data_IF_781064073534
#
_entry.id   IF_781064073534
#
_cell.length_a   1.000
_cell.length_b   1.000
_cell.length_c   1.000
_cell.angle_alpha   90.00
_cell.angle_beta   90.00
_cell.angle_gamma   90.00
#
_symmetry.space_group_name_H-M   'P 1'
#
loop_
_entity.id
_entity.type
_entity.pdbx_description
1 polymer ?
#
# COMPACT_ATOMS: atom_id res chain seq x y z
N UNK A 1 -4.35 6.29 -31.80
CA UNK A 1 -5.23 5.01 -30.90
C UNK A 1 -5.87 5.84 -29.77
N UNK A 2 -6.69 5.85 -29.59
CA UNK A 2 -8.22 6.17 -28.57
C UNK A 2 -7.87 5.68 -27.23
N UNK A 3 -6.76 6.56 -26.26
CA UNK A 3 -6.91 5.97 -25.19
C UNK A 3 -7.97 6.22 -24.18
N UNK A 4 -8.40 5.27 -23.91
CA UNK A 4 -10.00 4.77 -23.22
C UNK A 4 -10.00 6.22 -21.77
N UNK A 5 -11.28 6.84 -21.36
CA UNK A 5 -11.20 7.50 -20.32
C UNK A 5 -10.40 7.56 -18.77
N UNK A 6 -10.38 5.67 -18.56
CA UNK A 6 -9.36 5.69 -17.70
C UNK A 6 -8.50 5.39 -17.69
N UNK A 7 -7.29 5.72 -18.55
CA UNK A 7 -6.31 6.13 -18.92
C UNK A 7 -5.92 7.57 -18.69
N UNK A 8 -6.66 8.51 -19.26
CA UNK A 8 -6.73 10.19 -18.99
C UNK A 8 -7.23 10.32 -17.28
N UNK A 9 -8.22 9.63 -16.73
CA UNK A 9 -8.29 10.04 -15.33
C UNK A 9 -6.99 9.44 -14.59
N UNK A 10 -6.75 8.60 -14.74
CA UNK A 10 -5.16 7.92 -13.89
C UNK A 10 -3.91 8.85 -14.20
N UNK A 11 -3.69 9.71 -15.63
CA UNK A 11 -3.02 10.55 -15.73
C UNK A 11 -3.27 12.24 -14.73
N UNK A 12 -4.95 12.49 -14.37
CA UNK A 12 -5.21 13.70 -14.09
C UNK A 12 -4.70 13.49 -12.40
N UNK A 13 -4.14 12.19 -12.22
CA UNK A 13 -4.02 12.15 -10.11
C UNK A 13 -2.75 12.65 -10.44
N UNK A 14 -2.28 13.68 -9.42
CA UNK A 14 -1.16 13.95 -8.91
C UNK A 14 -0.17 12.46 -8.27
N UNK A 15 1.23 13.22 -9.39
CA UNK A 15 2.59 12.16 -9.02
C UNK A 15 3.67 12.59 -7.81
N UNK A 16 3.63 13.92 -7.65
CA UNK A 16 4.61 14.37 -6.48
C UNK A 16 4.00 13.81 -5.07
N UNK A 17 4.13 13.62 -3.69
CA UNK A 17 3.52 13.26 -2.87
C UNK A 17 3.40 14.36 -1.80
N UNK A 18 4.20 15.35 -1.86
CA UNK A 18 3.80 17.02 -1.51
C UNK A 18 2.29 17.46 -1.81
N UNK A 19 1.39 16.84 -3.43
CA UNK A 19 0.15 17.61 -3.62
C UNK A 19 -1.19 16.68 -2.75
N UNK A 20 -0.80 15.89 -1.89
CA UNK A 20 -1.59 14.79 -0.85
C UNK A 20 -2.01 15.83 0.18
N UNK A 21 -1.44 17.06 0.49
CA UNK A 21 -1.84 18.02 1.29
C UNK A 21 -2.50 18.79 0.64
N UNK A 22 -2.86 18.71 -0.60
CA UNK A 22 -3.98 19.79 -1.21
C UNK A 22 -5.59 19.00 -0.33
N UNK A 23 -6.44 20.32 -0.11
CA UNK A 23 -7.84 19.62 0.28
C UNK A 23 -8.30 18.36 -0.78
N UNK A 24 -8.54 18.96 -2.08
CA UNK A 24 -9.04 17.69 -2.89
C UNK A 24 -8.12 16.75 -3.36
N UNK A 25 -7.03 16.32 -3.14
CA UNK A 25 -6.27 15.61 -3.22
C UNK A 25 -6.62 14.08 -2.45
N UNK A 26 -7.04 13.45 -2.52
CA UNK A 26 -7.18 12.00 -1.51
C UNK A 26 -6.74 10.73 -1.80
N UNK A 27 -5.96 10.95 -3.10
CA UNK A 27 -5.08 10.01 -4.23
C UNK A 27 -3.65 10.39 -4.45
N UNK A 28 -2.53 10.10 -4.35
CA UNK A 28 -1.43 10.51 -5.30
C UNK A 28 -0.95 9.00 -5.64
N UNK A 29 -0.59 9.16 -7.01
CA UNK A 29 0.36 7.45 -7.79
C UNK A 29 1.20 8.20 -8.02
N UNK A 30 2.51 7.69 -7.08
CA UNK A 30 4.14 7.68 -8.07
C UNK A 30 4.18 6.58 -8.78
N UNK A 31 4.36 7.27 -10.23
CA UNK A 31 4.93 6.12 -11.18
C UNK A 31 6.54 5.82 -10.70
N UNK A 32 6.97 4.53 -10.89
CA UNK A 32 8.40 4.43 -10.49
C UNK A 32 8.81 2.92 -10.86
N UNK A 33 10.20 2.14 -11.48
CA UNK A 33 10.67 1.63 -11.68
C UNK A 33 11.04 0.58 -10.64
N UNK A 34 10.64 -0.79 -10.40
CA UNK A 34 11.20 -1.61 -8.84
C UNK A 34 12.31 -2.16 -9.49
N UNK A 35 12.60 -2.70 -10.80
CA UNK A 35 13.87 -3.63 -11.08
C UNK A 35 14.27 -4.29 -10.09
N UNK A 36 15.43 -4.45 -9.40
CA UNK A 36 15.98 -5.72 -8.45
C UNK A 36 15.02 -5.97 -7.06
N UNK A 37 14.11 -4.78 -6.80
CA UNK A 37 12.96 -5.31 -6.30
C UNK A 37 11.64 -6.07 -6.60
N UNK A 38 11.50 -6.02 -7.77
CA UNK A 38 10.49 -6.34 -8.72
C UNK A 38 10.74 -8.40 -8.61
N UNK A 39 12.30 -8.26 -9.32
CA UNK A 39 12.71 -9.53 -9.42
C UNK A 39 12.68 -10.50 -8.14
N UNK A 40 13.44 -9.78 -6.76
CA UNK A 40 13.13 -10.30 -5.66
C UNK A 40 11.79 -10.86 -5.40
N UNK A 41 10.49 -9.80 -5.62
CA UNK A 41 9.45 -9.98 -4.67
C UNK A 41 8.69 -11.29 -5.82
N UNK A 42 9.03 -11.35 -6.85
CA UNK A 42 8.83 -12.89 -7.77
C UNK A 42 9.15 -14.48 -6.61
N UNK A 43 10.31 -14.33 -6.16
CA UNK A 43 10.83 -15.67 -5.69
C UNK A 43 9.91 -15.34 -3.98
N UNK A 44 9.10 -14.37 -3.58
CA UNK A 44 8.42 -14.14 -2.76
C UNK A 44 7.32 -14.92 -2.71
N UNK A 45 6.42 -14.79 -4.13
CA UNK A 45 5.35 -15.69 -4.34
C UNK A 45 5.23 -16.98 -4.44
N UNK A 46 6.42 -17.20 -4.31
CA UNK A 46 6.59 -18.66 -4.27
C UNK A 46 7.02 -19.73 -3.17
N UNK A 47 7.09 -19.01 -2.14
CA UNK A 47 6.85 -19.68 -0.81
C UNK A 47 5.80 -19.96 0.06
N UNK A 48 5.66 -20.21 1.01
CA UNK A 48 4.57 -20.31 2.10
C UNK A 48 3.62 -18.80 2.48
N UNK A 49 2.30 -18.31 1.93
CA UNK A 49 2.02 -17.43 2.37
C UNK A 49 2.09 -16.63 3.99
N UNK A 50 3.00 -15.30 3.90
CA UNK A 50 3.62 -14.66 4.87
C UNK A 50 2.98 -13.26 4.78
N UNK A 51 3.23 -12.65 6.75
CA UNK A 51 3.13 -11.38 6.77
C UNK A 51 4.25 -11.31 7.80
N UNK A 52 4.82 -10.14 7.50
CA UNK A 52 5.76 -9.14 8.22
C UNK A 52 5.17 -8.14 8.66
N UNK A 53 5.78 -7.56 9.44
CA UNK A 53 5.18 -6.37 10.50
C UNK A 53 6.31 -5.94 11.13
N UNK A 54 6.92 -4.98 11.27
CA UNK A 54 7.62 -4.25 12.15
C UNK A 54 6.75 -2.52 12.27
N UNK A 55 7.32 -2.12 13.67
CA UNK A 55 7.08 -0.64 14.13
C UNK A 55 8.32 -0.11 14.85
N UNK A 56 8.41 1.07 14.80
CA UNK A 56 9.04 1.54 15.69
C UNK A 56 9.99 3.39 14.71
N UNK A 57 11.07 3.56 14.73
CA UNK A 57 11.50 4.49 14.05
C UNK A 57 12.11 3.48 12.57
N UNK A 58 11.69 4.38 11.67
CA UNK A 58 12.53 3.69 10.35
C UNK A 58 13.57 3.11 10.55
N UNK A 59 14.45 3.07 11.07
CA UNK A 59 15.63 2.01 11.46
C UNK A 59 15.44 0.96 12.11
N UNK A 60 14.74 1.28 13.25
CA UNK A 60 14.12 -0.07 14.02
C UNK A 60 13.39 -0.92 13.66
N UNK A 61 12.24 -0.56 12.75
CA UNK A 61 11.39 -1.48 11.67
C UNK A 61 12.27 -1.78 10.84
N UNK A 62 13.16 -1.18 10.24
CA UNK A 62 13.95 -2.14 9.20
C UNK A 62 14.62 -3.52 9.58
N UNK A 63 15.54 -2.90 10.75
CA UNK A 63 16.06 -3.99 11.36
C UNK A 63 14.97 -5.49 11.73
N UNK A 64 13.99 -4.90 12.57
CA UNK A 64 13.09 -6.32 12.50
C UNK A 64 12.64 -7.00 11.68
N UNK A 65 13.11 -6.46 10.12
CA UNK A 65 12.58 -7.07 9.04
C UNK A 65 13.62 -7.35 8.07
N UNK A 66 14.84 -7.57 9.00
CA UNK A 66 16.57 -8.02 8.30
C UNK A 66 16.29 -9.21 7.57
N UNK A 67 15.04 -10.19 7.94
CA UNK A 67 15.22 -11.60 7.03
C UNK A 67 14.48 -11.13 5.74
N UNK A 68 14.43 -10.17 5.37
CA UNK A 68 13.57 -10.05 4.14
C UNK A 68 14.72 -9.97 3.36
N UNK A 69 14.69 -10.17 1.58
CA UNK A 69 15.63 -10.14 0.59
C UNK A 69 16.29 -8.63 0.42
N UNK A 70 17.53 -8.40 0.51
CA UNK A 70 17.96 -7.21 0.48
C UNK A 70 17.59 -5.84 -0.14
N UNK A 71 16.89 -6.61 -1.89
CA UNK A 71 16.62 -5.45 -3.04
C UNK A 71 15.14 -5.37 -2.21
N UNK A 72 14.45 -5.81 -1.37
CA UNK A 72 13.04 -5.77 -0.94
C UNK A 72 13.32 -4.72 0.34
N UNK A 73 14.14 -4.75 0.61
CA UNK A 73 14.33 -4.54 2.26
C UNK A 73 14.89 -2.75 1.90
N UNK A 74 15.50 -2.66 1.12
CA UNK A 74 16.42 -1.47 0.86
C UNK A 74 15.09 -0.62 0.23
N UNK A 75 14.23 -1.11 -0.75
CA UNK A 75 13.18 -0.53 -1.08
C UNK A 75 11.96 0.15 -0.18
N UNK A 76 12.27 -0.88 0.63
CA UNK A 76 10.98 -0.57 1.78
C UNK A 76 11.67 0.70 2.95
N UNK A 77 13.22 0.19 2.80
CA UNK A 77 13.45 1.64 3.85
C UNK A 77 13.46 3.23 2.82
N UNK A 78 13.51 2.93 1.60
CA UNK A 78 13.92 4.44 0.75
C UNK A 78 12.74 4.86 1.06
N UNK A 79 11.18 3.78 0.80
CA UNK A 79 10.13 4.32 1.02
C UNK A 79 9.47 4.50 2.62
N UNK A 80 9.94 4.03 3.04
CA UNK A 80 9.45 4.20 5.08
C UNK A 80 10.23 5.75 4.96
N UNK A 81 11.66 6.03 4.54
CA UNK A 81 12.03 7.48 5.49
C UNK A 81 11.25 8.23 4.47
N UNK A 82 11.23 8.75 3.07
CA UNK A 82 10.57 9.33 2.68
C UNK A 82 9.01 10.02 3.26
N UNK A 83 8.41 8.47 3.45
CA UNK A 83 7.02 8.41 4.24
C UNK A 83 7.19 9.18 5.82
N UNK A 84 7.72 9.08 6.11
CA UNK A 84 8.58 9.72 7.54
C UNK A 84 8.82 11.14 7.18
N UNK A 85 9.35 11.63 6.63
CA UNK A 85 9.85 12.86 6.48
C UNK A 85 8.69 13.82 5.69
N UNK A 86 7.72 12.97 4.59
CA UNK A 86 6.49 13.65 4.41
C UNK A 86 5.14 14.22 5.63
N UNK A 87 5.53 13.23 6.54
CA UNK A 87 4.37 12.93 7.42
C UNK A 87 4.49 13.64 8.68
N UNK A 88 6.29 14.31 8.38
CA UNK A 88 6.44 14.63 9.95
C UNK A 88 6.69 13.74 11.39
N UNK A 89 6.21 12.38 10.93
CA UNK A 89 6.33 11.36 12.19
C UNK A 89 7.95 10.73 11.95
N UNK A 90 8.08 10.67 13.53
CA UNK A 90 9.53 9.58 14.17
C UNK A 90 9.39 8.37 13.80
N UNK A 91 8.20 7.51 13.32
CA UNK A 91 7.83 6.18 13.46
C UNK A 91 7.14 5.91 12.64
N UNK A 92 7.06 4.90 12.04
CA UNK A 92 5.94 4.62 11.26
C UNK A 92 6.10 2.76 11.55
N UNK A 93 4.41 2.61 10.99
CA UNK A 93 4.71 1.31 11.22
C UNK A 93 4.50 0.00 9.62
N UNK A 94 5.31 -0.29 9.21
CA UNK A 94 5.53 -0.92 8.05
C UNK A 94 5.12 -3.09 7.72
N UNK A 95 3.84 -2.87 7.00
CA UNK A 95 3.76 -4.58 6.59
C UNK A 95 4.11 -4.99 5.51
N UNK A 96 4.45 -6.06 5.06
CA UNK A 96 4.56 -6.54 3.94
C UNK A 96 3.98 -8.06 4.03
N UNK A 97 3.01 -8.10 3.00
CA UNK A 97 1.92 -9.49 3.14
C UNK A 97 1.98 -10.21 1.48
N UNK A 98 1.99 -11.22 1.66
CA UNK A 98 1.76 -11.93 0.79
C UNK A 98 0.36 -12.50 0.65
N UNK A 99 -0.76 -11.79 0.10
CA UNK A 99 -2.37 -11.86 0.31
C UNK A 99 -2.84 -12.97 -1.30
N UNK A 100 -3.35 -14.27 -0.37
CA UNK A 100 -4.22 -14.75 -0.98
C UNK A 100 -5.71 -15.23 -0.57
N UNK A 101 -6.27 -14.03 0.32
CA UNK A 101 -7.11 -14.00 0.62
C UNK A 101 -8.41 -13.05 0.07
N UNK A 102 -9.43 -13.58 0.30
CA UNK A 102 -10.44 -11.72 0.02
C UNK A 102 -10.46 -10.61 1.03
N UNK A 103 -9.71 -10.55 1.71
CA UNK A 103 -9.62 -9.59 2.89
C UNK A 103 -9.36 -8.31 1.92
N UNK A 104 -10.65 -7.04 2.94
CA UNK A 104 -10.31 -6.05 2.68
C UNK A 104 -10.99 -5.94 0.34
N UNK A 105 -11.81 -6.40 0.52
CA UNK A 105 -12.31 -6.73 -0.53
C UNK A 105 -13.51 -6.19 -1.44
N UNK A 106 -14.32 -5.56 -0.13
CA UNK A 106 -15.30 -4.22 -0.22
C UNK A 106 -14.39 -3.14 -0.22
N UNK A 107 -15.08 -1.89 -1.45
CA UNK A 107 -14.87 -0.52 -0.86
C UNK A 107 -14.98 -0.23 0.19
N UNK A 108 -13.78 0.81 0.97
CA UNK A 108 -13.68 0.99 2.21
C UNK A 108 -12.83 2.20 1.80
N UNK A 109 -12.50 3.33 3.37
CA UNK A 109 -11.60 4.16 3.27
C UNK A 109 -11.01 3.83 4.86
N UNK A 110 -10.02 3.30 5.05
CA UNK A 110 -8.63 3.19 6.41
C UNK A 110 -8.85 4.33 7.72
N UNK A 111 -8.84 3.95 8.66
CA UNK A 111 -9.26 4.25 9.73
C UNK A 111 -7.82 4.95 10.19
N UNK A 112 -7.01 5.90 9.24
CA UNK A 112 -5.85 6.05 9.67
C UNK A 112 -5.78 7.41 9.44
N UNK A 113 -4.52 8.36 9.46
CA UNK A 113 -4.17 9.46 8.68
C UNK A 113 -3.82 9.23 7.20
N UNK A 114 -2.77 8.99 6.95
CA UNK A 114 -1.69 8.81 5.32
C UNK A 114 -1.26 7.42 5.31
N UNK A 115 -2.10 6.69 4.41
CA UNK A 115 -0.99 5.38 4.05
C UNK A 115 -0.35 5.21 3.12
N UNK A 116 0.73 4.49 2.65
CA UNK A 116 1.52 4.83 1.71
C UNK A 116 0.79 2.33 1.13
N UNK A 117 1.01 2.77 0.44
CA UNK A 117 1.23 1.44 -0.16
C UNK A 117 1.65 1.00 -1.74
N UNK A 118 2.05 0.03 -1.93
CA UNK A 118 2.93 -0.18 -2.94
C UNK A 118 2.38 -1.82 -3.18
N UNK A 119 2.17 -2.42 -4.01
CA UNK A 119 2.22 -3.72 -4.82
C UNK A 119 3.07 -4.31 -5.71
N UNK A 120 4.45 -4.75 -4.69
CA UNK A 120 5.22 -5.28 -6.00
C UNK A 120 5.16 -6.18 -6.58
N UNK A 121 3.97 -7.57 -6.77
CA UNK A 121 3.83 -8.60 -7.54
C UNK A 121 2.61 -9.13 -7.23
N UNK A 122 1.38 -9.26 -8.32
CA UNK A 122 -0.39 -9.86 -8.34
C UNK A 122 -0.97 -8.29 -9.11
N UNK A 123 -1.90 -8.28 -8.82
CA UNK A 123 -2.71 -7.29 -9.60
C UNK A 123 -2.77 -6.33 -8.55
N UNK A 124 -2.92 -4.99 -8.56
CA UNK A 124 -2.60 -3.62 -8.33
C UNK A 124 -3.87 -3.79 -6.79
N UNK A 125 -3.22 -2.68 -5.78
CA UNK A 125 -4.72 -2.24 -4.87
C UNK A 125 -5.87 -1.31 -5.79
N UNK A 126 -7.30 -1.24 -5.76
CA UNK A 126 -8.51 -0.99 -6.17
C UNK A 126 -8.49 0.71 -5.95
N UNK A 127 -8.82 1.42 -6.40
CA UNK A 127 -9.62 2.65 -5.85
C UNK A 127 -10.78 2.98 -6.97
N UNK A 128 -11.56 3.86 -6.03
CA UNK A 128 -12.75 4.02 -6.51
C UNK A 128 -13.08 5.12 -7.23
N UNK A 129 -12.83 5.08 -8.86
CA UNK A 129 -13.89 6.14 -9.84
C UNK A 129 -14.17 7.47 -8.90
N UNK A 130 -13.44 8.50 -9.35
CA UNK A 130 -14.00 9.78 -8.43
C UNK A 130 -14.48 9.75 -6.87
N UNK A 131 -13.52 9.15 -6.64
CA UNK A 131 -13.56 8.58 -4.82
C UNK A 131 -15.21 8.38 -4.59
N UNK A 132 -16.22 7.76 -5.15
CA UNK A 132 -17.42 7.58 -4.86
C UNK A 132 -16.64 6.22 -4.06
N UNK A 133 -17.78 5.84 -2.93
CA UNK A 133 -18.04 4.77 -2.04
C UNK A 133 -18.54 3.77 -3.08
N UNK A 134 -19.58 4.24 -3.58
CA UNK A 134 -20.53 3.05 -4.08
C UNK A 134 -19.87 2.97 -5.56
N UNK A 135 -18.93 3.09 -6.22
CA UNK A 135 -18.75 3.01 -7.63
C UNK A 135 -18.61 1.76 -8.22
N UNK A 136 -19.49 1.77 -9.00
CA UNK A 136 -19.30 0.02 -9.76
C UNK A 136 -17.76 -0.13 -10.13
N UNK A 137 -17.33 1.38 -10.66
CA UNK A 137 -15.95 1.04 -11.83
C UNK A 137 -14.70 1.04 -10.62
N UNK A 138 -13.62 0.88 -10.73
CA UNK A 138 -12.47 0.32 -9.79
C UNK A 138 -11.10 0.60 -11.26
N UNK A 139 -10.44 1.36 -10.95
CA UNK A 139 -9.11 1.58 -11.20
C UNK A 139 -8.21 1.07 -10.07
N UNK A 140 -6.86 0.13 -11.14
CA UNK A 140 -5.84 0.12 -10.43
C UNK A 140 -4.68 0.86 -9.80
N UNK A 141 -4.59 0.88 -8.77
CA UNK A 141 -2.90 1.72 -8.39
C UNK A 141 -1.54 0.44 -9.57
N UNK A 142 -0.93 0.77 -10.43
CA UNK A 142 -0.27 -0.08 -11.25
C UNK A 142 0.84 -0.47 -10.66
N UNK A 143 1.25 -2.01 -10.90
CA UNK A 143 2.33 -2.80 -10.39
C UNK A 143 3.68 -1.77 -10.24
N UNK A 144 4.12 -1.67 -8.73
CA UNK A 144 5.48 -1.15 -8.90
C UNK A 144 5.20 0.24 -8.07
N UNK A 145 4.31 0.78 -8.62
CA UNK A 145 3.81 2.37 -8.16
C UNK A 145 3.38 2.68 -6.78
N UNK A 146 3.46 3.74 -6.55
CA UNK A 146 3.51 4.03 -5.12
C UNK A 146 2.13 4.94 -5.02
N UNK A 147 0.93 4.20 -3.89
CA UNK A 147 0.13 4.95 -3.91
C UNK A 147 -0.06 5.57 -2.11
N UNK A 148 -0.69 6.42 -2.35
CA UNK A 148 -0.28 7.83 -1.33
C UNK A 148 -1.97 8.15 -0.59
N UNK A 149 -2.12 7.50 -0.23
CA UNK A 149 -4.03 7.47 0.38
C UNK A 149 -4.06 8.23 1.76
N UNK A 150 -5.51 9.30 1.35
CA UNK A 150 -5.81 9.58 2.61
C UNK A 150 -6.98 8.47 3.68
N UNK A 151 -6.41 8.78 4.85
CA UNK A 151 -7.52 7.87 5.14
C UNK A 151 -8.42 8.86 5.97
N UNK A 152 -9.74 8.68 6.82
CA UNK A 152 -10.48 9.19 7.98
C UNK A 152 -9.93 10.15 8.79
N UNK A 153 -8.73 9.79 9.04
CA UNK A 153 -8.45 10.61 10.30
C UNK A 153 -7.22 11.78 9.52
N UNK A 154 -7.06 11.93 8.30
CA UNK A 154 -6.35 12.55 7.86
C UNK A 154 -6.24 14.46 8.35
N UNK A 155 -7.88 14.63 8.73
CA UNK A 155 -7.97 15.76 9.65
C UNK A 155 -9.63 16.45 8.80
N UNK A 156 -9.82 17.42 9.52
CA UNK A 156 -10.71 17.99 9.24
C UNK A 156 -10.46 18.43 8.07
N UNK A 157 -12.16 18.78 6.80
CA UNK A 157 -12.43 19.36 5.28
C UNK A 157 -11.62 18.31 4.37
N UNK A 158 -10.90 17.23 4.67
CA UNK A 158 -10.38 16.13 3.56
C UNK A 158 -11.16 14.98 3.23
N UNK A 159 -11.29 14.36 2.45
CA UNK A 159 -11.99 13.46 1.63
C UNK A 159 -10.74 12.00 1.92
N UNK A 160 -11.81 11.07 2.63
CA UNK A 160 -10.68 9.75 2.33
C UNK A 160 -10.34 8.96 1.44
N UNK A 161 -9.51 8.68 0.91
CA UNK A 161 -9.56 7.32 -0.55
C UNK A 161 -10.23 6.43 -0.48
N UNK A 162 -11.69 6.10 -1.27
CA UNK A 162 -12.53 4.59 -1.23
C UNK A 162 -11.46 3.88 -2.11
N UNK A 163 -10.94 3.09 -1.19
CA UNK A 163 -10.53 1.90 -2.13
C UNK A 163 -10.49 0.52 -1.64
N UNK A 164 -10.04 -0.67 -2.34
CA UNK A 164 -10.20 -2.27 -1.74
C UNK A 164 -8.86 -2.85 -2.21
N UNK A 165 -8.93 -3.96 -1.72
CA UNK A 165 -7.96 -5.37 -1.81
C UNK A 165 -8.70 -6.00 -3.76
N UNK A 166 -7.84 -6.33 -4.26
CA UNK A 166 -9.03 -7.37 -5.58
C UNK A 166 -8.97 -8.66 -4.38
N UNK A 167 -10.00 -9.45 -4.86
CA UNK A 167 -10.43 -10.55 -4.26
C UNK A 167 -9.53 -11.60 -4.83
N UNK A 168 -8.14 -11.73 -4.05
CA UNK A 168 -7.25 -12.65 -4.46
C UNK A 168 -7.54 -13.91 -4.40
N UNK A 169 -8.40 -14.84 -3.63
CA UNK A 169 -8.94 -16.08 -3.33
C UNK A 169 -9.67 -16.14 -4.62
N UNK A 170 -10.68 -15.56 -5.04
CA UNK A 170 -11.95 -15.45 -5.89
C UNK A 170 -11.06 -15.96 -7.73
N UNK A 171 -9.70 -14.81 -8.04
CA UNK A 171 -9.20 -14.78 -8.81
C UNK A 171 -8.01 -15.71 -8.97
N UNK A 172 -8.08 -16.93 -8.11
CA UNK A 172 -7.12 -17.89 -8.20
C UNK A 172 -5.56 -17.37 -8.74
N UNK A 173 -5.03 -16.29 -7.42
CA UNK A 173 -3.97 -14.87 -7.53
C UNK A 173 -3.12 -14.53 -6.72
N UNK A 174 -1.96 -14.38 -6.32
CA UNK A 174 -0.81 -13.90 -5.09
C UNK A 174 -0.70 -12.82 -4.96
N UNK A 175 -0.35 -12.11 -4.70
CA UNK A 175 -0.29 -10.09 -4.46
C UNK A 175 0.94 -10.21 -3.01
N UNK A 176 1.90 -9.50 -3.24
CA UNK A 176 2.90 -8.78 -2.78
C UNK A 176 2.52 -7.76 -2.29
N UNK A 177 2.00 -7.50 -0.93
CA UNK A 177 1.68 -5.78 -0.87
C UNK A 177 2.40 -5.27 0.46
N UNK A 178 2.79 -4.29 -0.09
CA UNK A 178 3.77 -2.95 0.94
C UNK A 178 2.62 -2.21 1.87
N UNK A 179 2.58 -2.20 3.09
CA UNK A 179 2.07 -1.33 3.57
C UNK A 179 2.88 -0.30 4.55
N UNK A 180 2.90 1.08 4.32
CA UNK A 180 3.41 2.07 5.58
C UNK A 180 2.60 2.61 6.00
N UNK A 181 2.34 2.72 7.00
CA UNK A 181 1.33 3.57 8.37
C UNK A 181 2.36 4.83 9.19
N UNK A 182 1.49 5.90 9.55
CA UNK A 182 1.94 6.16 11.02
C UNK A 182 1.92 5.83 11.95
N UNK A 183 2.27 5.58 12.79
CA UNK A 183 2.37 4.70 14.32
C UNK A 183 1.04 5.21 14.94
N UNK A 184 0.10 6.16 14.99
CA UNK A 184 -0.28 6.95 15.61
C UNK A 184 -2.22 5.97 16.02
N UNK A 185 -1.62 4.80 15.84
CA UNK A 185 -2.83 4.13 15.75
C UNK A 185 -3.26 2.86 15.83
N UNK A 186 -2.93 2.39 17.03
CA UNK A 186 -3.25 1.37 18.04
C UNK A 186 -4.53 1.03 17.95
N UNK A 187 -5.03 0.60 16.66
CA UNK A 187 -6.49 0.03 16.94
C UNK A 187 -6.22 -0.62 16.94
N UNK A 188 -6.50 -2.00 17.99
CA UNK A 188 -6.88 -3.60 18.20
C UNK A 188 -7.81 -4.10 17.09
N UNK A 189 -8.39 -3.20 16.27
CA UNK A 189 -9.21 -4.08 15.72
C UNK A 189 -8.84 -4.26 13.72
N UNK A 190 -7.69 -3.75 13.33
CA UNK A 190 -6.73 -4.50 12.36
C UNK A 190 -5.52 -5.18 12.45
N UNK A 191 -6.09 -6.57 12.87
CA UNK A 191 -5.12 -7.83 12.95
C UNK A 191 -4.81 -8.04 11.49
N UNK A 192 -4.18 -7.36 10.92
CA UNK A 192 -3.36 -7.08 9.33
C UNK A 192 -3.18 -8.35 9.09
N UNK A 193 -3.05 -9.59 9.30
CA UNK A 193 -2.69 -10.47 8.85
C UNK A 193 -3.62 -11.75 8.96
N UNK A 194 -5.18 -11.56 8.75
CA UNK A 194 -6.08 -12.32 8.69
C UNK A 194 -6.08 -13.57 8.85
N UNK A 195 -5.33 -14.25 9.77
CA UNK A 195 -5.34 -15.93 9.91
C UNK A 195 -4.21 -16.36 9.31
N UNK A 196 -3.13 -15.58 8.97
CA UNK A 196 -1.68 -16.17 8.19
C UNK A 196 -0.63 -16.03 9.69
N UNK A 197 0.53 -16.90 9.32
CA UNK A 197 1.32 -17.13 10.46
C UNK A 197 2.43 -16.08 10.05
N UNK A 198 2.94 -15.58 11.26
CA UNK A 198 4.02 -14.83 11.28
C UNK A 198 4.58 -15.73 11.74
N UNK A 199 6.15 -16.17 10.76
CA UNK A 199 7.12 -16.98 11.15
C UNK A 199 8.13 -16.27 10.24
N UNK A 200 9.29 -16.70 10.67
CA UNK A 200 10.44 -15.95 9.94
C UNK A 200 10.79 -16.71 8.42
N UNK A 201 11.06 -15.97 7.83
CA UNK A 201 11.30 -16.74 6.69
C UNK A 201 12.97 -17.55 6.62
N UNK A 202 12.54 -18.76 6.25
CA UNK A 202 13.73 -20.09 6.27
C UNK A 202 14.80 -19.52 5.70
#
# INVERSE_FOLDING_TARGET
>A
MDEGPHEEYLRSIPRRWDAIAEPQTCLVIEPRKTDKAGDASAALLDIEPFCRSAAGSVSEAIMQLADLPPAILRDIESLASRFADLTGSNHVRIRLAQIVTNSCRKVHADYTDLRLITTYAGPGTQFALDNNPDAETLLDVPVGHVGLLKGRRYGANHAPCYHRSPPAADLGVKRLVLVIDTETFTSETESGCGGQKTGKLA
#
